data_IF_152790715149
#
_entry.id   IF_152790715149
#
_cell.length_a   1.000
_cell.length_b   1.000
_cell.length_c   1.000
_cell.angle_alpha   90.00
_cell.angle_beta   90.00
_cell.angle_gamma   90.00
#
_symmetry.space_group_name_H-M   'P 1'
#
loop_
_entity.id
_entity.type
_entity.pdbx_description
1 polymer ?
#
# COMPACT_ATOMS: atom_id res chain seq x y z
N UNK A 1 -6.92 2.98 29.92
CA UNK A 1 -5.56 2.36 30.54
C UNK A 1 -4.94 3.40 31.40
N UNK A 2 -4.58 3.64 32.69
CA UNK A 2 -3.90 4.79 33.71
C UNK A 2 -2.95 4.30 34.24
N UNK A 3 -2.13 5.84 34.38
CA UNK A 3 -1.27 5.75 35.08
C UNK A 3 -1.77 6.08 36.55
N UNK A 4 -1.12 5.55 37.88
CA UNK A 4 -0.95 5.35 39.14
C UNK A 4 0.38 6.63 39.66
N UNK A 5 -0.16 8.04 39.43
CA UNK A 5 1.08 8.63 39.94
C UNK A 5 1.55 8.19 41.62
N UNK A 6 3.00 8.95 41.94
CA UNK A 6 3.09 8.51 43.39
C UNK A 6 2.51 9.35 44.43
N UNK A 7 1.72 9.97 43.91
CA UNK A 7 0.81 11.31 44.52
C UNK A 7 -0.60 10.48 45.00
N UNK A 8 -0.99 9.51 44.06
CA UNK A 8 -1.73 8.83 44.05
C UNK A 8 -3.13 8.94 42.96
N UNK A 9 -2.47 9.82 41.98
CA UNK A 9 -3.59 10.54 41.16
C UNK A 9 -3.22 9.81 40.01
N UNK A 10 -4.49 9.26 39.63
CA UNK A 10 -4.44 8.66 38.21
C UNK A 10 -4.87 9.53 37.00
N UNK A 11 -4.07 9.38 36.21
CA UNK A 11 -4.08 9.87 34.54
C UNK A 11 -4.68 8.85 33.73
N UNK A 12 -5.86 8.95 33.22
CA UNK A 12 -6.07 8.31 31.65
C UNK A 12 -4.77 8.48 30.97
N UNK A 13 -4.22 7.22 30.62
CA UNK A 13 -3.44 7.52 29.55
C UNK A 13 -3.57 7.28 27.85
N UNK A 14 -3.69 8.23 27.14
CA UNK A 14 -4.43 7.85 25.67
C UNK A 14 -3.54 7.40 24.61
N UNK A 15 -2.50 8.74 25.29
CA UNK A 15 -1.55 8.15 23.93
C UNK A 15 -0.51 7.63 24.90
N UNK A 16 0.65 7.01 23.90
CA UNK A 16 2.07 6.29 24.38
C UNK A 16 3.17 7.12 23.76
N UNK A 17 4.10 7.13 24.59
CA UNK A 17 5.42 8.02 24.29
C UNK A 17 6.09 7.29 23.53
N UNK A 18 5.74 5.68 23.78
CA UNK A 18 6.24 4.80 22.61
C UNK A 18 5.40 3.45 22.16
N UNK A 19 5.44 3.55 21.46
CA UNK A 19 4.34 2.18 20.79
C UNK A 19 4.45 0.94 21.39
N UNK A 20 3.80 0.27 22.25
CA UNK A 20 3.61 -1.06 22.82
C UNK A 20 2.95 -2.40 21.57
N UNK A 21 3.53 -3.16 22.28
CA UNK A 21 3.21 -4.83 21.31
C UNK A 21 1.94 -5.03 22.14
N UNK A 22 0.76 -4.98 21.05
CA UNK A 22 -0.54 -5.55 21.45
C UNK A 22 -0.32 -6.91 20.79
N UNK A 23 -0.70 -7.84 21.64
CA UNK A 23 -1.08 -9.66 21.02
C UNK A 23 -2.73 -9.83 21.03
N UNK A 24 -3.18 -10.18 20.52
CA UNK A 24 -4.49 -10.46 20.24
C UNK A 24 -4.29 -12.38 19.47
N UNK A 25 -5.23 -13.40 20.20
CA UNK A 25 -4.94 -14.84 19.99
C UNK A 25 -6.22 -14.49 18.81
N UNK A 26 -6.29 -15.56 17.76
CA UNK A 26 -7.28 -15.75 16.96
C UNK A 26 -8.61 -17.17 17.97
N UNK A 27 -9.91 -16.67 18.43
CA UNK A 27 -10.36 -18.01 18.60
C UNK A 27 -10.04 -19.16 17.71
N UNK A 28 -9.85 -19.97 18.01
CA UNK A 28 -9.89 -21.48 17.12
C UNK A 28 -10.70 -22.16 16.68
N UNK A 29 -11.93 -21.20 16.76
CA UNK A 29 -13.78 -21.88 16.32
C UNK A 29 -13.90 -20.75 15.30
N UNK A 30 -12.93 -19.50 14.45
CA UNK A 30 -13.44 -18.74 13.77
C UNK A 30 -13.09 -19.39 12.11
N UNK A 31 -14.10 -20.09 11.17
CA UNK A 31 -13.92 -20.50 10.25
C UNK A 31 -13.21 -19.84 9.19
N UNK A 32 -12.86 -18.58 9.28
CA UNK A 32 -12.34 -17.70 8.36
C UNK A 32 -10.83 -16.69 9.27
N UNK A 33 -10.11 -16.87 8.54
CA UNK A 33 -8.28 -15.80 8.72
C UNK A 33 -8.59 -14.64 9.02
N UNK A 34 -8.30 -14.03 10.09
CA UNK A 34 -8.07 -12.91 10.25
C UNK A 34 -7.15 -11.98 9.27
N UNK A 35 -8.14 -10.47 8.91
CA UNK A 35 -7.54 -9.71 8.32
C UNK A 35 -6.32 -8.91 8.78
N UNK A 36 -6.38 -8.32 10.01
CA UNK A 36 -5.37 -7.83 11.42
C UNK A 36 -5.89 -7.33 12.43
N UNK A 37 -5.56 -6.93 13.12
CA UNK A 37 -5.36 -6.26 14.29
C UNK A 37 -6.29 -4.46 14.12
N UNK A 38 -7.30 -4.45 14.72
CA UNK A 38 -8.22 -2.82 14.13
C UNK A 38 -8.37 -2.45 15.80
N UNK A 39 -8.17 -1.31 16.05
CA UNK A 39 -8.80 -0.36 16.72
C UNK A 39 -10.52 -0.09 16.29
N UNK A 40 -11.00 0.08 17.46
CA UNK A 40 -12.35 0.36 17.43
C UNK A 40 -12.70 1.16 18.06
N UNK A 41 -13.27 2.48 17.46
CA UNK A 41 -13.62 3.52 18.00
C UNK A 41 -14.95 3.36 18.61
N UNK A 42 -15.33 5.02 19.33
CA UNK A 42 -16.90 4.45 19.96
C UNK A 42 -17.62 4.64 19.15
N UNK A 43 -17.91 5.01 18.17
CA UNK A 43 -18.69 4.85 17.03
C UNK A 43 -18.89 3.66 15.94
N UNK A 44 -17.55 2.81 16.84
CA UNK A 44 -17.91 1.38 15.84
C UNK A 44 -17.10 1.50 14.51
N UNK A 45 -16.37 2.69 13.85
CA UNK A 45 -15.30 2.51 12.92
C UNK A 45 -14.40 1.85 13.79
N UNK A 46 -13.57 0.88 12.16
CA UNK A 46 -12.37 0.51 12.44
C UNK A 46 -11.23 1.32 11.76
N UNK A 47 -9.97 1.07 12.59
CA UNK A 47 -8.91 1.47 11.64
C UNK A 47 -7.68 0.60 12.13
N UNK A 48 -7.05 0.10 10.70
CA UNK A 48 -6.15 -1.19 10.62
C UNK A 48 -4.66 -0.57 11.16
N UNK A 49 -4.30 -1.39 12.11
CA UNK A 49 -3.37 -1.48 13.14
C UNK A 49 -2.06 -2.25 12.47
N UNK A 50 -2.30 -3.12 11.44
CA UNK A 50 -1.37 -3.91 10.93
C UNK A 50 -1.58 -5.14 12.32
N UNK A 51 -0.81 -6.45 11.47
CA UNK A 51 -1.03 -7.50 12.42
C UNK A 51 -0.13 -8.23 11.79
N UNK A 52 0.81 -8.86 12.58
CA UNK A 52 2.37 -9.79 12.06
C UNK A 52 1.55 -11.48 12.73
N UNK A 53 1.05 -12.49 12.19
CA UNK A 53 0.90 -13.72 12.72
C UNK A 53 2.36 -14.36 13.38
N UNK A 54 2.23 -14.44 14.49
CA UNK A 54 3.35 -15.50 15.32
C UNK A 54 3.01 -16.41 15.91
N UNK A 55 3.86 -17.71 16.54
CA UNK A 55 3.22 -18.63 17.12
C UNK A 55 2.54 -18.18 17.96
N UNK A 56 2.41 -17.33 19.10
CA UNK A 56 2.38 -16.63 20.01
C UNK A 56 0.44 -16.20 19.92
N UNK A 57 0.22 -15.71 18.56
CA UNK A 57 -0.87 -14.97 18.14
C UNK A 57 -0.21 -13.83 17.09
N UNK A 58 -1.40 -12.54 16.68
CA UNK A 58 -1.18 -11.79 15.96
C UNK A 58 -0.64 -10.26 16.89
N UNK A 59 0.41 -9.78 16.30
CA UNK A 59 0.75 -8.60 16.96
C UNK A 59 1.08 -7.31 15.93
N UNK A 60 0.82 -6.20 16.65
CA UNK A 60 0.75 -5.37 16.52
C UNK A 60 1.20 -4.01 16.99
N UNK A 61 2.10 -2.93 16.59
CA UNK A 61 2.40 -1.28 17.16
C UNK A 61 1.37 -0.71 17.77
N UNK A 62 0.88 -0.60 18.21
CA UNK A 62 0.10 0.54 19.35
C UNK A 62 0.24 1.54 20.00
N UNK A 63 -0.08 3.32 19.28
CA UNK A 63 0.59 4.56 20.51
C UNK A 63 -0.32 4.49 21.04
N UNK A 64 -1.63 4.22 21.03
CA UNK A 64 -2.56 4.90 22.01
C UNK A 64 -3.92 3.59 22.96
N UNK A 65 -3.52 3.89 24.12
CA UNK A 65 -4.93 3.08 24.63
C UNK A 65 -6.46 3.25 23.70
N UNK A 66 -7.36 2.02 24.04
CA UNK A 66 -8.25 1.85 22.94
C UNK A 66 -9.01 0.18 22.98
N UNK A 67 -9.81 0.12 22.76
CA UNK A 67 -10.53 -1.04 21.87
C UNK A 67 -9.54 -1.62 20.86
N UNK A 68 -9.65 -3.02 20.84
CA UNK A 68 -8.84 -3.30 19.75
C UNK A 68 -9.34 -4.91 19.42
N UNK A 69 -9.66 -5.26 18.57
CA UNK A 69 -9.89 -6.50 18.39
C UNK A 69 -8.92 -7.14 16.65
N UNK A 70 -8.89 -8.65 16.73
CA UNK A 70 -8.39 -9.42 15.89
C UNK A 70 -9.74 -9.75 14.79
N UNK A 71 -9.91 -9.06 13.43
CA UNK A 71 -10.92 -9.33 13.01
C UNK A 71 -10.33 -9.43 11.28
N UNK A 72 -11.46 -10.12 10.86
CA UNK A 72 -11.35 -9.72 9.15
C UNK A 72 -12.15 -8.94 8.94
N UNK A 73 -12.37 -8.08 7.74
CA UNK A 73 -12.81 -6.94 7.19
C UNK A 73 -13.52 -7.30 5.81
N UNK A 74 -14.13 -7.86 6.01
CA UNK A 74 -15.39 -8.46 4.36
C UNK A 74 -15.97 -7.06 3.24
N UNK A 75 -15.48 -6.16 3.40
CA UNK A 75 -15.93 -4.97 2.30
C UNK A 75 -15.87 -5.78 1.08
N UNK A 76 -17.21 -5.51 0.64
CA UNK A 76 -17.40 -5.98 -0.79
C UNK A 76 -17.65 -4.97 -1.85
N UNK A 77 -17.58 -4.92 -2.91
CA UNK A 77 -17.95 -3.56 -3.94
C UNK A 77 -18.58 -4.43 -5.16
N UNK A 78 -19.81 -3.59 -5.82
CA UNK A 78 -20.95 -4.23 -6.47
C UNK A 78 -20.43 -4.48 -7.95
N UNK A 79 -18.92 -4.06 -8.27
CA UNK A 79 -18.57 -4.06 -9.35
C UNK A 79 -17.19 -4.95 -9.13
N UNK A 80 -17.32 -5.64 -8.00
CA UNK A 80 -16.23 -6.18 -8.10
C UNK A 80 -16.77 -7.79 -7.67
N UNK A 81 -17.27 -8.24 -8.17
CA UNK A 81 -17.81 -9.96 -8.23
C UNK A 81 -16.40 -10.97 -7.44
N UNK A 82 -17.00 -11.83 -6.19
CA UNK A 82 -15.99 -12.91 -6.06
C UNK A 82 -15.22 -13.77 -7.02
N UNK A 83 -15.83 -13.69 -8.56
CA UNK A 83 -15.13 -14.05 -9.55
C UNK A 83 -14.31 -13.07 -10.37
N UNK A 84 -14.06 -11.87 -10.23
CA UNK A 84 -13.38 -10.77 -11.11
C UNK A 84 -12.02 -11.22 -10.61
N UNK A 85 -11.01 -11.51 -11.00
CA UNK A 85 -9.44 -11.70 -11.23
C UNK A 85 -8.73 -10.72 -10.10
N UNK A 86 -9.07 -9.74 -9.91
CA UNK A 86 -8.42 -8.92 -9.09
C UNK A 86 -9.51 -8.70 -7.05
N UNK A 87 -9.96 -9.32 -7.14
CA UNK A 87 -11.36 -9.56 -6.09
C UNK A 87 -10.73 -9.77 -4.72
N UNK A 88 -9.80 -10.83 -4.46
CA UNK A 88 -9.03 -10.80 -3.25
C UNK A 88 -8.27 -9.68 -3.17
N UNK A 89 -7.22 -9.30 -3.75
CA UNK A 89 -6.70 -8.31 -3.87
C UNK A 89 -7.47 -6.77 -3.42
N UNK A 90 -7.98 -6.80 -3.93
CA UNK A 90 -8.98 -5.50 -3.44
C UNK A 90 -9.44 -5.60 -2.08
N UNK A 91 -10.24 -6.63 -1.92
CA UNK A 91 -10.95 -7.04 -0.61
C UNK A 91 -9.73 -7.01 0.05
N UNK A 92 -8.62 -7.78 0.30
CA UNK A 92 -6.92 -7.36 1.50
C UNK A 92 -6.61 -5.97 1.54
N UNK A 93 -6.78 -5.91 0.19
CA UNK A 93 -6.24 -4.36 0.62
C UNK A 93 -7.22 -2.86 1.00
N UNK A 94 -8.37 -3.18 1.01
CA UNK A 94 -9.39 -2.72 1.52
C UNK A 94 -9.65 -3.00 3.25
N UNK A 95 -9.37 -4.30 3.37
CA UNK A 95 -9.45 -4.75 4.67
C UNK A 95 -8.02 -3.84 5.41
N UNK A 96 -7.08 -3.62 4.82
CA UNK A 96 -6.13 -2.72 5.61
C UNK A 96 -5.87 -1.36 5.56
N UNK A 97 -7.38 -0.55 4.81
CA UNK A 97 -7.45 0.48 4.32
C UNK A 97 -6.47 0.93 3.75
N UNK A 98 -5.88 0.35 2.46
CA UNK A 98 -4.48 1.30 1.66
C UNK A 98 -5.73 1.07 0.33
N UNK A 99 -6.81 0.57 -0.02
CA UNK A 99 -7.52 1.31 -0.86
C UNK A 99 -8.73 1.38 -0.82
N UNK A 100 -9.27 2.07 -1.05
CA UNK A 100 -10.86 2.68 -0.75
C UNK A 100 -11.96 2.41 -1.66
N UNK A 101 -13.16 3.32 -2.03
CA UNK A 101 -14.26 2.71 -2.69
C UNK A 101 -14.20 4.23 -3.26
N UNK A 102 -14.94 4.01 -4.55
CA UNK A 102 -15.14 5.21 -5.54
C UNK A 102 -16.25 5.81 -5.14
N UNK A 103 -17.33 5.65 -4.23
CA UNK A 103 -18.28 5.97 -3.69
C UNK A 103 -19.36 5.68 -2.77
N UNK A 104 -18.27 4.41 -2.29
CA UNK A 104 -18.74 4.04 -1.29
C UNK A 104 -19.45 2.72 -1.43
N UNK A 105 -19.80 2.45 -2.59
CA UNK A 105 -20.37 1.23 -3.29
C UNK A 105 -20.07 0.48 -4.17
N UNK A 106 -19.06 1.07 -5.13
CA UNK A 106 -18.39 0.47 -6.12
C UNK A 106 -16.95 0.99 -5.73
N UNK A 107 -15.99 -0.19 -6.68
CA UNK A 107 -14.38 0.48 -6.38
C UNK A 107 -13.83 0.87 -7.85
N UNK A 108 -14.63 1.06 -8.99
CA UNK A 108 -14.22 1.47 -10.36
C UNK A 108 -13.16 0.38 -11.03
N UNK A 109 -13.00 -0.61 -10.80
CA UNK A 109 -11.76 -1.39 -10.80
C UNK A 109 -10.88 -0.86 -12.02
N UNK A 110 -12.18 -0.62 -13.65
CA UNK A 110 -11.25 -0.73 -14.64
C UNK A 110 -10.87 0.85 -15.17
N UNK A 111 -10.96 1.93 -13.92
CA UNK A 111 -10.64 3.30 -14.21
C UNK A 111 -9.20 3.30 -14.22
N UNK A 112 -8.83 4.03 -15.02
CA UNK A 112 -7.57 5.15 -15.03
C UNK A 112 -6.77 5.32 -13.34
N UNK A 113 -5.62 5.02 -13.24
CA UNK A 113 -5.23 5.58 -12.00
C UNK A 113 -4.04 6.83 -12.17
N UNK A 114 -4.25 7.93 -11.36
CA UNK A 114 -3.31 9.25 -11.58
C UNK A 114 -2.13 8.65 -11.17
N UNK A 115 -0.72 9.30 -11.22
CA UNK A 115 0.30 9.39 -10.79
C UNK A 115 0.33 9.84 -9.34
N UNK A 116 -0.39 10.92 -9.10
CA UNK A 116 -0.69 10.90 -7.56
C UNK A 116 -1.40 9.80 -6.84
N UNK A 117 -2.57 9.34 -6.93
CA UNK A 117 -2.98 8.17 -6.81
C UNK A 117 -2.75 6.98 -6.55
N UNK A 118 -1.63 6.38 -7.10
CA UNK A 118 -0.44 5.59 -7.27
C UNK A 118 0.60 6.08 -6.24
N UNK A 119 0.77 6.98 -6.40
CA UNK A 119 2.04 7.61 -4.85
C UNK A 119 1.25 7.58 -3.37
N UNK A 120 -0.28 8.10 -3.15
CA UNK A 120 -1.05 7.58 -2.27
C UNK A 120 -1.03 6.57 -2.04
N UNK A 121 -1.63 5.35 -2.89
CA UNK A 121 -1.38 3.93 -2.34
C UNK A 121 -0.34 3.36 -1.61
N UNK A 122 0.72 3.90 -2.40
CA UNK A 122 2.04 3.33 -1.64
C UNK A 122 2.67 4.04 -0.66
N UNK A 123 2.49 5.28 -0.31
CA UNK A 123 2.24 5.98 0.36
C UNK A 123 1.60 4.88 2.01
N UNK A 124 0.58 4.97 2.10
CA UNK A 124 -0.25 4.34 2.78
C UNK A 124 0.12 2.39 2.93
N UNK A 125 0.38 1.63 1.68
CA UNK A 125 1.12 0.44 1.62
C UNK A 125 1.84 0.09 2.80
N UNK A 126 3.14 1.43 2.72
CA UNK A 126 4.58 1.34 3.15
C UNK A 126 4.29 1.67 5.20
N UNK A 127 2.41 2.69 4.87
CA UNK A 127 2.99 3.59 6.00
C UNK A 127 4.07 4.69 6.54
N UNK A 128 3.82 5.51 5.01
CA UNK A 128 5.04 6.26 4.91
C UNK A 128 4.20 7.52 5.32
N UNK A 129 5.00 8.84 5.86
CA UNK A 129 4.72 9.96 6.17
C UNK A 129 6.46 10.88 6.05
N UNK A 130 5.82 12.28 5.72
CA UNK A 130 6.91 12.84 5.51
C UNK A 130 6.89 14.43 6.65
N UNK A 131 7.48 14.70 7.20
CA UNK A 131 7.32 16.43 7.66
C UNK A 131 8.36 16.89 6.65
N UNK A 132 8.95 16.99 6.03
CA UNK A 132 9.14 17.55 4.92
C UNK A 132 8.61 18.26 3.81
N UNK A 133 8.36 19.83 3.71
CA UNK A 133 7.41 20.40 2.19
C UNK A 133 7.77 19.43 0.93
N UNK A 134 6.59 19.23 0.70
CA UNK A 134 6.76 18.70 -0.90
C UNK A 134 7.60 20.08 -1.46
N UNK A 135 8.31 19.13 -2.64
CA UNK A 135 9.57 19.72 -4.14
C UNK A 135 9.17 20.53 -5.23
N UNK A 136 7.82 19.97 -5.34
CA UNK A 136 7.14 20.42 -6.59
C UNK A 136 6.04 21.16 -6.67
N UNK A 137 6.46 22.10 -7.44
CA UNK A 137 5.49 23.53 -7.98
C UNK A 137 3.89 23.40 -8.40
N UNK A 138 3.71 21.91 -8.94
CA UNK A 138 2.51 21.67 -9.21
C UNK A 138 1.41 21.12 -8.25
N UNK A 139 2.27 20.94 -7.30
CA UNK A 139 1.42 20.41 -5.78
C UNK A 139 1.05 21.58 -5.41
N UNK A 140 -0.34 21.75 -5.23
CA UNK A 140 -1.31 22.68 -4.08
C UNK A 140 -0.78 21.70 -2.68
N UNK A 141 -0.16 22.71 -1.87
CA UNK A 141 -0.16 21.87 -0.52
C UNK A 141 -1.65 21.60 0.16
N UNK A 142 -2.69 22.07 -0.02
CA UNK A 142 -3.70 22.25 0.34
C UNK A 142 -4.72 20.69 0.00
N UNK A 143 -4.19 19.82 -1.57
CA UNK A 143 -4.55 18.82 -1.68
C UNK A 143 -4.33 17.08 -1.29
N UNK A 144 -4.50 16.59 -0.68
CA UNK A 144 -4.70 15.18 -0.03
C UNK A 144 -4.11 14.86 -0.23
N UNK A 145 -3.26 14.33 -1.61
CA UNK A 145 -2.44 13.48 -1.63
C UNK A 145 -1.19 13.98 -1.69
N UNK A 146 -1.17 15.90 -1.60
CA UNK A 146 0.17 16.21 -1.21
C UNK A 146 1.33 15.62 -0.68
N UNK A 147 0.68 15.31 1.08
CA UNK A 147 1.43 14.59 2.07
C UNK A 147 2.08 13.36 1.50
N UNK A 148 1.06 12.60 0.60
CA UNK A 148 2.22 11.09 0.55
C UNK A 148 2.72 11.10 -0.97
N UNK A 149 2.64 12.37 -1.65
CA UNK A 149 3.63 12.25 -2.55
C UNK A 149 4.93 12.85 -2.01
N UNK A 150 4.93 13.80 -1.18
CA UNK A 150 6.40 13.94 -0.17
C UNK A 150 6.75 13.05 0.26
N UNK A 151 6.49 11.84 0.91
CA UNK A 151 6.74 10.60 1.81
C UNK A 151 7.79 9.86 0.62
N UNK A 152 6.55 9.82 -0.61
CA UNK A 152 7.18 8.65 -1.45
C UNK A 152 8.29 9.50 -2.34
N UNK A 153 8.57 10.44 -1.97
CA UNK A 153 9.71 10.89 -2.91
C UNK A 153 10.87 10.89 -1.93
N UNK A 154 10.96 11.42 -0.57
CA UNK A 154 11.65 11.76 0.76
C UNK A 154 11.88 10.02 0.70
N UNK A 155 11.08 9.11 0.40
CA UNK A 155 11.43 7.69 0.54
C UNK A 155 12.35 7.21 -0.66
N UNK A 156 12.47 7.85 -1.81
CA UNK A 156 13.04 7.49 -2.97
C UNK A 156 12.36 6.76 -4.11
N UNK A 157 10.98 6.52 -3.50
CA UNK A 157 10.27 5.94 -4.63
C UNK A 157 10.10 6.14 -5.35
N UNK A 158 9.21 7.62 -5.45
CA UNK A 158 8.60 8.40 -6.75
C UNK A 158 9.45 9.65 -7.14
N UNK A 159 9.93 9.81 -8.54
CA UNK A 159 10.30 11.12 -9.21
C UNK A 159 9.51 12.05 -9.64
N UNK A 160 9.98 12.91 -9.71
CA UNK A 160 9.40 14.16 -10.32
C UNK A 160 9.67 13.74 -12.38
N UNK A 161 8.91 14.58 -13.20
CA UNK A 161 8.56 14.59 -14.42
C UNK A 161 10.03 15.31 -14.73
N UNK A 162 9.93 16.85 -14.10
CA UNK A 162 10.89 17.17 -13.82
C UNK A 162 11.65 17.85 -12.55
N UNK A 163 12.91 18.43 -12.46
CA UNK A 163 12.73 19.18 -10.78
C UNK A 163 12.47 19.56 -10.28
N UNK A 164 11.45 20.09 -10.47
CA UNK A 164 10.18 20.47 -9.66
C UNK A 164 8.64 20.55 -10.20
N UNK A 165 8.43 19.63 -11.04
CA UNK A 165 7.31 19.43 -11.32
C UNK A 165 6.79 17.66 -11.44
N UNK A 166 5.95 17.27 -11.14
CA UNK A 166 5.78 15.81 -10.45
C UNK A 166 4.50 14.91 -11.39
N UNK A 167 3.69 15.97 -12.14
CA UNK A 167 2.44 15.44 -12.55
C UNK A 167 1.59 14.69 -11.90
N UNK A 168 0.89 15.45 -11.23
CA UNK A 168 0.18 14.90 -10.19
C UNK A 168 -1.47 14.20 -10.77
N UNK A 169 -1.64 15.01 -11.96
CA UNK A 169 -2.77 14.22 -12.84
C UNK A 169 -2.54 13.25 -13.48
N UNK A 170 -1.55 12.96 -14.17
CA UNK A 170 -1.09 12.63 -15.58
C UNK A 170 -1.58 10.93 -15.43
N UNK A 171 -2.18 10.36 -16.13
CA UNK A 171 -2.70 8.81 -16.17
C UNK A 171 -0.91 8.02 -15.89
N UNK A 172 -1.06 7.20 -15.22
CA UNK A 172 0.16 6.54 -14.91
C UNK A 172 0.64 5.24 -16.10
N UNK A 173 1.73 5.30 -16.71
CA UNK A 173 1.94 4.14 -17.24
C UNK A 173 2.25 2.83 -16.55
N UNK A 174 2.45 2.00 -17.42
CA UNK A 174 2.72 0.55 -16.76
C UNK A 174 4.10 0.46 -16.52
N UNK A 175 5.16 1.31 -17.45
CA UNK A 175 6.47 1.07 -17.24
C UNK A 175 6.89 1.87 -15.97
N UNK A 176 6.36 3.01 -15.76
CA UNK A 176 6.20 4.30 -14.57
C UNK A 176 5.81 3.53 -13.35
N UNK A 177 4.49 2.48 -13.42
CA UNK A 177 4.45 1.71 -12.15
C UNK A 177 5.18 0.63 -11.85
N UNK A 178 5.78 0.07 -12.83
CA UNK A 178 7.27 -0.91 -12.54
C UNK A 178 8.36 -0.09 -11.85
N UNK A 179 8.53 1.14 -12.11
CA UNK A 179 9.42 2.09 -11.35
C UNK A 179 9.37 2.13 -9.87
N UNK A 180 7.82 2.72 -9.76
CA UNK A 180 7.47 3.30 -8.71
C UNK A 180 7.42 1.56 -7.91
N UNK A 181 7.12 0.56 -8.63
CA UNK A 181 6.41 -0.53 -7.46
C UNK A 181 8.47 -1.64 -6.79
N UNK A 182 9.19 -1.23 -7.93
CA UNK A 182 10.34 -2.14 -8.13
C UNK A 182 11.13 -0.87 -6.61
N UNK A 183 10.89 -0.03 -6.80
CA UNK A 183 11.73 1.68 -5.96
C UNK A 183 10.86 0.68 -4.58
N UNK A 184 9.43 0.64 -4.47
CA UNK A 184 8.81 0.66 -3.19
C UNK A 184 9.44 -1.17 -2.50
N UNK A 185 9.20 -1.60 -3.49
CA UNK A 185 10.24 -3.07 -3.05
C UNK A 185 11.21 -3.05 -2.44
N UNK A 186 12.49 -2.11 -2.71
CA UNK A 186 13.92 -1.72 -2.56
C UNK A 186 14.19 -1.34 -1.22
N UNK A 187 12.95 -0.58 -0.80
CA UNK A 187 13.19 0.39 -0.05
C UNK A 187 12.52 -0.47 1.50
N UNK A 188 11.43 -1.24 1.30
CA UNK A 188 11.30 -2.15 2.16
C UNK A 188 12.12 -3.64 2.25
N UNK A 189 12.65 -3.98 1.39
CA UNK A 189 13.51 -4.74 1.50
C UNK A 189 14.52 -4.98 1.78
N UNK A 190 14.99 -3.48 2.25
CA UNK A 190 16.04 -3.61 2.82
C UNK A 190 17.85 -3.08 2.03
N UNK A 191 17.56 -3.83 0.59
CA UNK A 191 18.78 -3.94 -0.29
C UNK A 191 18.45 -4.05 -1.88
N UNK A 192 19.05 -3.69 -2.03
CA UNK A 192 18.97 -4.10 -4.03
C UNK A 192 18.39 -5.28 -4.25
N UNK A 193 17.15 -5.76 -4.38
CA UNK A 193 16.44 -6.62 -5.00
C UNK A 193 17.50 -7.29 -5.55
N UNK A 194 18.54 -8.11 -5.78
CA UNK A 194 19.32 -7.94 -6.89
C UNK A 194 18.59 -8.23 -8.10
N UNK A 195 18.77 -7.17 -9.45
CA UNK A 195 18.17 -7.10 -10.41
C UNK A 195 18.89 -7.23 -11.57
N UNK A 196 19.85 -7.84 -11.44
CA UNK A 196 20.91 -8.33 -11.99
C UNK A 196 20.20 -9.87 -12.54
N UNK A 197 18.55 -10.06 -13.02
CA UNK A 197 17.78 -11.31 -13.19
C UNK A 197 18.05 -10.80 -14.70
N UNK A 198 17.44 -12.08 -15.56
CA UNK A 198 16.93 -12.46 -16.86
C UNK A 198 16.05 -10.96 -17.14
N UNK A 199 16.76 -10.70 -18.68
CA UNK A 199 16.15 -9.83 -19.38
C UNK A 199 14.39 -10.34 -19.49
N UNK A 200 13.16 -9.61 -19.23
CA UNK A 200 11.92 -9.91 -19.46
C UNK A 200 11.89 -10.40 -20.97
N UNK A 201 11.15 -11.51 -21.18
CA UNK A 201 11.44 -12.17 -22.37
C UNK A 201 9.40 -11.60 -23.37
N UNK A 202 9.56 -10.45 -22.56
CA UNK A 202 8.37 -9.98 -23.97
C UNK A 202 8.50 -9.06 -25.32
N UNK A 203 7.77 -9.32 -26.05
CA UNK A 203 7.81 -9.30 -27.75
C UNK A 203 8.35 -7.58 -27.83
N UNK A 204 7.94 -7.46 -27.06
CA UNK A 204 7.99 -5.36 -27.17
C UNK A 204 8.46 -4.56 -25.94
N UNK A 205 9.23 -5.40 -25.02
CA UNK A 205 10.33 -5.35 -24.41
C UNK A 205 11.49 -3.99 -25.23
N UNK A 206 11.49 -3.91 -25.92
CA UNK A 206 12.36 -2.77 -26.44
C UNK A 206 11.60 -1.69 -26.97
N UNK A 207 10.23 -1.72 -26.33
CA UNK A 207 9.40 -0.62 -26.53
C UNK A 207 10.06 -0.19 -25.09
N UNK A 208 10.32 -0.42 -24.16
CA UNK A 208 9.87 0.38 -22.70
C UNK A 208 11.42 0.96 -23.02
N UNK A 209 10.90 2.23 -21.86
CA UNK A 209 12.06 3.28 -21.91
C UNK A 209 13.26 2.64 -21.33
N UNK A 210 14.80 2.89 -21.30
CA UNK A 210 16.03 2.58 -21.00
C UNK A 210 16.24 2.96 -19.92
N UNK A 211 15.24 3.84 -18.85
CA UNK A 211 15.07 4.26 -17.52
C UNK A 211 14.19 3.30 -16.96
N UNK A 212 13.53 2.38 -17.23
CA UNK A 212 12.48 1.24 -16.76
C UNK A 212 12.97 0.15 -17.62
N UNK A 213 13.80 -0.47 -17.87
CA UNK A 213 13.88 -1.62 -18.80
C UNK A 213 14.22 -2.44 -17.23
N UNK A 214 15.11 -2.02 -16.80
CA UNK A 214 15.33 -3.25 -15.18
C UNK A 214 14.57 -3.15 -14.54
N UNK A 215 13.51 -2.29 -13.97
CA UNK A 215 12.55 -2.48 -13.16
C UNK A 215 10.95 -3.14 -13.82
N UNK A 216 10.98 -3.13 -14.97
CA UNK A 216 10.17 -4.03 -15.50
C UNK A 216 10.81 -5.30 -15.80
N UNK A 217 12.26 -5.73 -16.10
CA UNK A 217 12.72 -6.95 -15.62
C UNK A 217 12.08 -7.85 -14.31
N UNK A 218 12.61 -7.00 -13.50
CA UNK A 218 12.96 -7.24 -12.33
C UNK A 218 11.28 -7.35 -11.66
N UNK A 219 10.61 -6.42 -11.91
CA UNK A 219 9.18 -7.01 -11.41
C UNK A 219 8.38 -7.98 -11.83
N UNK A 220 8.64 -8.21 -13.72
CA UNK A 220 8.49 -9.32 -13.84
C UNK A 220 8.84 -10.53 -13.25
N UNK A 221 10.02 -10.65 -12.72
CA UNK A 221 11.41 -11.90 -12.47
C UNK A 221 10.75 -11.95 -10.85
N UNK A 222 10.02 -11.22 -10.20
CA UNK A 222 9.72 -11.06 -8.87
C UNK A 222 7.86 -11.77 -8.61
N UNK A 223 7.28 -11.62 -10.25
CA UNK A 223 5.83 -11.52 -9.90
C UNK A 223 5.20 -10.06 -9.36
N UNK A 224 5.28 -9.33 -9.42
CA UNK A 224 4.81 -8.41 -8.98
C UNK A 224 3.99 -7.86 -10.47
N UNK A 225 4.52 -8.08 -11.25
CA UNK A 225 3.45 -7.53 -12.22
C UNK A 225 3.93 -8.28 -13.97
N UNK A 226 3.24 -8.69 -14.47
CA UNK A 226 2.48 -9.83 -15.68
C UNK A 226 2.25 -9.10 -16.79
N UNK A 227 2.40 -9.45 -17.91
CA UNK A 227 2.05 -9.12 -19.31
C UNK A 227 0.33 -9.08 -19.63
N UNK A 228 0.26 -8.54 -20.48
CA UNK A 228 -1.67 -8.16 -20.97
C UNK A 228 -0.98 -9.34 -22.25
N UNK A 229 -1.65 -10.81 -21.81
CA UNK A 229 -1.38 -11.48 -23.03
C UNK A 229 -0.57 -11.52 -24.27
N UNK A 230 -0.51 -12.13 -25.41
CA UNK A 230 0.33 -12.29 -26.47
C UNK A 230 1.93 -11.89 -26.18
N UNK A 231 2.34 -12.31 -25.00
CA UNK A 231 3.99 -12.47 -24.49
C UNK A 231 3.94 -10.47 -24.40
N UNK A 232 3.47 -9.90 -24.60
CA UNK A 232 3.43 -8.07 -24.44
C UNK A 232 3.05 -7.66 -23.33
N UNK A 233 4.16 -6.50 -22.53
CA UNK A 233 3.62 -5.85 -21.33
C UNK A 233 3.47 -4.71 -21.82
N UNK A 234 3.08 -3.82 -22.76
CA UNK A 234 2.62 -2.32 -22.91
C UNK A 234 3.12 -1.34 -22.20
N UNK A 235 4.44 -0.95 -22.11
CA UNK A 235 4.68 -0.12 -21.73
C UNK A 235 4.58 0.66 -21.43
N UNK A 236 3.76 1.94 -22.23
CA UNK A 236 3.19 3.25 -22.48
C UNK A 236 1.62 3.16 -22.54
N UNK A 237 0.94 1.52 -22.00
CA UNK A 237 -0.57 1.83 -21.34
C UNK A 237 -0.62 2.03 -20.28
N UNK A 238 -1.88 2.63 -20.03
CA UNK A 238 -2.09 3.41 -18.50
C UNK A 238 -2.98 2.40 -17.73
N UNK A 239 -2.96 2.19 -16.44
CA UNK A 239 -3.06 1.31 -15.49
C UNK A 239 -4.52 1.45 -14.73
N UNK A 240 -5.01 0.48 -14.04
CA UNK A 240 -6.42 0.54 -13.81
C UNK A 240 -6.33 0.38 -12.13
N UNK A 241 -7.54 0.85 -11.59
CA UNK A 241 -7.27 0.68 -10.11
C UNK A 241 -7.00 -0.98 -9.39
N UNK A 242 -7.76 -1.77 -10.39
CA UNK A 242 -7.74 -2.96 -10.17
C UNK A 242 -5.99 -3.77 -10.26
N UNK A 243 -5.31 -3.03 -11.04
CA UNK A 243 -4.00 -3.56 -11.30
C UNK A 243 -2.41 -2.82 -10.51
N UNK A 244 -3.17 -1.60 -9.92
CA UNK A 244 -2.55 -1.21 -9.34
C UNK A 244 -2.89 -1.65 -7.57
N UNK A 245 -3.97 -2.01 -7.64
CA UNK A 245 -4.34 -2.73 -6.13
C UNK A 245 -3.56 -4.32 -5.90
N UNK A 246 -3.66 -5.05 -7.07
CA UNK A 246 -3.09 -5.99 -7.37
C UNK A 246 -1.99 -6.01 -6.96
N UNK A 247 -0.46 -4.69 -8.15
CA UNK A 247 0.24 -4.69 -8.02
C UNK A 247 1.00 -4.70 -6.58
N UNK A 248 0.52 -3.84 -5.59
CA UNK A 248 1.02 -3.23 -4.25
C UNK A 248 0.42 -4.55 -3.40
N UNK A 249 -0.99 -5.47 -3.35
CA UNK A 249 -0.63 -6.36 -2.48
C UNK A 249 0.17 -7.68 -3.01
N UNK A 250 0.77 -7.69 -4.07
CA UNK A 250 1.65 -8.66 -4.19
C UNK A 250 3.10 -8.19 -4.14
N UNK A 251 3.34 -6.31 -3.63
CA UNK A 251 4.35 -6.32 -2.89
C UNK A 251 4.57 -6.30 -1.56
N UNK A 252 3.16 -6.17 -1.09
CA UNK A 252 3.39 -6.00 0.44
C UNK A 252 3.69 -8.44 0.76
N UNK A 253 2.78 -8.77 0.13
CA UNK A 253 2.91 -10.23 0.48
C UNK A 253 4.39 -10.45 -0.08
N UNK A 254 5.65 -9.86 -1.04
CA UNK A 254 6.77 -10.78 -0.96
C UNK A 254 7.49 -9.59 -0.09
N UNK A 255 7.33 -8.85 0.90
CA UNK A 255 7.76 -7.82 1.44
C UNK A 255 8.06 -8.15 2.83
N UNK A 256 6.90 -9.08 3.29
CA UNK A 256 6.10 -9.23 4.58
C UNK A 256 7.78 -10.40 5.41
N UNK A 257 7.83 -9.74 6.65
CA UNK A 257 8.86 -10.70 7.60
C UNK A 257 8.65 -11.68 7.45
#
# INVERSE_FOLDING_TARGET
MSVVQADGTVRPLKAFSKPVTLRLRADGNSPQKPDGIYAIAENGSLEYMGGTQTDSGWTAQVDRSGRYGLLRYDKSFDDVPASYWAHEAIRRMAARQIVQGFDGASFAPKRDVTRAEFAALIARALDLDSAKPNPFRDIDARRAYAPAIAAVFEAGIAGGRSRDTFGPEDTLSREEMAVMLMNAYRFRAGREASSAGKRADFKDVDDVGKWAQESVSAAKNLGLMQGRGGDRFMPQATVSRAETAQAVSLLLDKTAP
#
